data_IF_082813833299
#
_entry.id   IF_082813833299
#
_cell.length_a   1.000
_cell.length_b   1.000
_cell.length_c   1.000
_cell.angle_alpha   90.00
_cell.angle_beta   90.00
_cell.angle_gamma   90.00
#
_symmetry.space_group_name_H-M   'P 1'
#
loop_
_entity.id
_entity.type
_entity.pdbx_description
1 polymer ?
#
# COMPACT_ATOMS: atom_id res chain seq x y z
N UNK A 1 -22.44 11.46 -13.88
CA UNK A 1 -22.87 10.99 -12.30
C UNK A 1 -22.18 11.50 -11.31
N UNK A 2 -23.19 12.09 -10.17
CA UNK A 2 -22.28 13.12 -9.18
C UNK A 2 -21.91 12.15 -8.23
N UNK A 3 -20.42 12.57 -7.66
CA UNK A 3 -20.02 11.80 -6.11
C UNK A 3 -21.48 11.23 -5.62
N UNK A 4 -22.47 11.83 -4.42
CA UNK A 4 -23.25 11.49 -4.23
C UNK A 4 -24.41 10.56 -4.46
N UNK A 5 -23.80 10.25 -6.26
CA UNK A 5 -25.29 8.64 -7.24
C UNK A 5 -24.08 7.80 -6.73
N UNK A 6 -22.82 8.11 -6.89
CA UNK A 6 -21.84 6.74 -7.01
C UNK A 6 -22.01 6.59 -5.84
N UNK A 7 -21.72 7.30 -4.49
CA UNK A 7 -21.82 6.57 -3.20
C UNK A 7 -22.97 5.85 -2.89
N UNK A 8 -24.39 6.39 -3.35
CA UNK A 8 -25.37 5.75 -2.98
C UNK A 8 -26.32 4.74 -4.06
N UNK A 9 -25.31 4.41 -5.12
CA UNK A 9 -25.01 2.85 -5.61
C UNK A 9 -24.46 1.81 -5.03
N UNK A 10 -23.44 2.63 -4.20
CA UNK A 10 -22.42 1.57 -3.68
C UNK A 10 -23.21 1.34 -2.33
N UNK A 11 -23.85 2.01 -1.70
CA UNK A 11 -24.81 2.04 -0.18
C UNK A 11 -25.60 3.08 -0.26
N UNK A 12 -27.18 2.74 -0.39
CA UNK A 12 -27.91 3.93 -0.40
C UNK A 12 -28.27 4.42 1.50
N UNK A 13 -27.92 3.36 1.91
CA UNK A 13 -28.48 3.14 3.61
C UNK A 13 -27.25 4.59 4.15
N UNK A 14 -26.36 4.79 3.69
CA UNK A 14 -25.95 5.39 4.06
C UNK A 14 -25.73 7.34 3.44
N UNK A 15 -26.41 7.11 2.88
CA UNK A 15 -26.48 8.80 2.11
C UNK A 15 -28.19 9.02 2.60
N UNK A 16 -27.97 10.33 3.49
CA UNK A 16 -29.55 10.71 3.75
C UNK A 16 -29.89 11.99 2.96
N UNK A 17 -30.91 12.14 2.99
CA UNK A 17 -32.01 13.29 1.80
C UNK A 17 -31.71 14.59 1.64
N UNK A 18 -30.81 15.06 2.77
CA UNK A 18 -29.91 16.31 2.14
C UNK A 18 -28.80 16.44 2.06
N UNK A 19 -27.99 15.03 1.57
CA UNK A 19 -27.10 14.81 0.53
C UNK A 19 -25.85 14.47 1.57
N UNK A 20 -26.15 14.44 2.95
CA UNK A 20 -25.13 14.23 3.92
C UNK A 20 -24.49 12.82 3.88
N UNK A 21 -23.63 12.33 4.39
CA UNK A 21 -23.12 10.87 4.51
C UNK A 21 -23.07 10.19 6.08
N UNK A 22 -23.22 9.28 6.28
CA UNK A 22 -22.73 9.04 7.32
C UNK A 22 -21.09 8.64 7.40
N UNK A 23 -20.58 9.05 8.51
CA UNK A 23 -19.19 8.83 8.21
C UNK A 23 -18.69 7.40 8.47
N UNK A 24 -17.67 6.82 8.30
CA UNK A 24 -17.06 5.62 8.42
C UNK A 24 -16.92 4.48 9.97
N UNK A 25 -16.61 6.35 11.13
CA UNK A 25 -16.81 5.58 12.52
C UNK A 25 -18.36 5.27 12.74
N UNK A 26 -19.29 6.32 12.46
CA UNK A 26 -20.93 5.68 12.47
C UNK A 26 -21.32 4.46 11.63
N UNK A 27 -20.41 4.36 10.83
CA UNK A 27 -20.57 2.76 10.25
C UNK A 27 -20.45 2.16 10.65
N UNK A 28 -19.27 1.90 11.48
CA UNK A 28 -18.42 0.81 12.58
C UNK A 28 -19.65 0.58 13.47
N UNK A 29 -19.78 1.76 14.01
CA UNK A 29 -20.76 1.80 15.73
C UNK A 29 -22.03 1.36 15.48
N UNK A 30 -22.81 1.61 13.98
CA UNK A 30 -23.97 0.88 13.50
C UNK A 30 -23.57 -0.57 13.39
N UNK A 31 -22.52 -0.77 12.92
CA UNK A 31 -22.54 -2.82 12.54
C UNK A 31 -22.07 -3.15 13.98
N UNK A 32 -21.51 -2.86 14.88
CA UNK A 32 -21.09 -3.04 16.29
C UNK A 32 -22.49 -3.17 16.85
N UNK A 33 -23.61 -2.60 16.89
CA UNK A 33 -24.75 -2.26 17.48
C UNK A 33 -25.41 -3.01 16.61
N UNK A 34 -25.44 -3.67 15.68
CA UNK A 34 -26.05 -4.81 14.87
C UNK A 34 -27.50 -4.18 14.26
N UNK A 35 -27.49 -2.65 13.63
CA UNK A 35 -28.30 -1.84 13.28
C UNK A 35 -27.87 -1.09 11.68
N UNK A 36 -26.85 -1.97 11.29
CA UNK A 36 -26.13 -1.72 10.25
C UNK A 36 -26.29 -3.13 8.99
N UNK A 37 -26.81 -2.63 7.21
CA UNK A 37 -27.48 -3.74 6.96
C UNK A 37 -26.75 -3.95 5.71
N UNK A 38 -25.80 -4.98 6.78
CA UNK A 38 -25.01 -5.91 6.26
C UNK A 38 -24.44 -6.38 4.44
N UNK A 39 -25.92 -6.07 3.73
CA UNK A 39 -25.47 -6.81 2.65
C UNK A 39 -24.62 -5.43 1.83
N UNK A 40 -24.41 -4.37 2.04
CA UNK A 40 -23.79 -3.33 1.44
C UNK A 40 -22.22 -3.18 2.42
N UNK A 41 -21.12 -2.66 1.42
CA UNK A 41 -19.73 -2.66 1.83
C UNK A 41 -19.51 -1.99 2.71
N UNK A 42 -19.22 -1.05 4.06
CA UNK A 42 -19.27 -0.01 4.57
C UNK A 42 -18.11 0.78 3.39
N UNK A 43 -18.63 2.29 3.26
CA UNK A 43 -17.38 3.17 2.59
C UNK A 43 -16.68 4.15 3.70
N UNK A 44 -15.38 3.45 3.31
CA UNK A 44 -14.21 4.20 4.12
C UNK A 44 -14.06 5.91 4.06
N UNK A 45 -13.95 6.08 2.35
CA UNK A 45 -14.05 7.20 1.81
C UNK A 45 -13.91 7.46 0.03
N UNK A 46 -14.25 8.49 0.31
CA UNK A 46 -16.00 8.91 -0.87
C UNK A 46 -14.01 9.00 -2.29
N UNK A 47 -12.80 8.89 -1.85
CA UNK A 47 -11.65 8.97 -2.95
C UNK A 47 -11.16 7.82 -2.38
N UNK A 48 -10.13 7.29 -3.47
CA UNK A 48 -8.45 6.93 -2.29
C UNK A 48 -7.20 7.77 -2.43
N UNK A 49 -7.47 8.88 -2.63
CA UNK A 49 -6.46 10.01 -2.42
C UNK A 49 -5.50 9.92 -1.66
N UNK A 50 -5.86 9.09 -0.51
CA UNK A 50 -4.86 8.31 1.02
C UNK A 50 -3.35 7.63 -0.16
N UNK A 51 -3.31 7.47 -1.45
CA UNK A 51 -2.52 6.58 -1.99
C UNK A 51 -2.36 7.04 -3.41
N UNK A 52 -2.17 8.68 -3.10
CA UNK A 52 -1.77 9.27 -4.43
C UNK A 52 -0.59 9.00 -4.70
N UNK A 53 0.39 8.62 -4.03
CA UNK A 53 2.20 8.06 -4.39
C UNK A 53 2.04 7.21 -5.37
N UNK A 54 1.40 6.21 -5.38
CA UNK A 54 1.20 5.00 -6.14
C UNK A 54 0.63 5.16 -7.98
N UNK A 55 1.93 5.54 -8.91
CA UNK A 55 1.18 6.51 -9.97
C UNK A 55 -0.24 5.83 -10.64
N UNK A 56 0.28 4.43 -10.64
CA UNK A 56 -0.82 3.41 -11.47
C UNK A 56 -2.30 3.27 -10.61
N UNK A 57 -2.32 3.99 -9.84
CA UNK A 57 -3.67 3.15 -8.79
C UNK A 57 -4.74 4.24 -9.16
N UNK A 58 -5.97 3.79 -9.03
CA UNK A 58 -7.50 4.15 -9.39
C UNK A 58 -8.21 5.04 -8.15
N UNK A 59 -6.78 6.27 -7.98
CA UNK A 59 -7.34 7.12 -6.21
C UNK A 59 -8.36 7.83 -6.67
N UNK A 60 -9.26 8.33 -7.63
CA UNK A 60 -10.65 8.65 -8.21
C UNK A 60 -11.73 7.42 -8.00
N UNK A 61 -11.52 6.24 -7.56
CA UNK A 61 -12.31 5.09 -7.06
C UNK A 61 -12.64 5.53 -5.74
N UNK A 62 -13.55 5.46 -5.35
CA UNK A 62 -13.88 5.46 -3.80
C UNK A 62 -13.33 3.93 -3.03
N UNK A 63 -12.93 4.23 -1.81
CA UNK A 63 -12.70 2.88 -0.74
C UNK A 63 -13.76 2.17 -0.26
N UNK A 64 -13.94 0.88 -0.38
CA UNK A 64 -14.58 0.68 0.47
C UNK A 64 -13.90 -0.42 1.47
N UNK A 65 -14.80 -0.91 2.84
CA UNK A 65 -13.96 -2.00 3.18
C UNK A 65 -15.47 -3.30 3.58
N UNK A 66 -15.34 -4.44 3.24
CA UNK A 66 -16.76 -5.66 3.42
C UNK A 66 -16.68 -5.52 4.62
N UNK A 67 -18.10 -5.94 4.74
CA UNK A 67 -18.31 -6.36 6.75
C UNK A 67 -17.78 -7.57 7.07
N UNK A 68 -17.12 -8.12 6.25
CA UNK A 68 -16.16 -9.51 6.55
C UNK A 68 -15.26 -9.79 7.16
N UNK A 69 -15.04 -8.30 6.15
CA UNK A 69 -13.39 -8.30 6.45
C UNK A 69 -13.01 -7.13 7.45
N UNK A 70 -14.49 -6.45 8.09
CA UNK A 70 -13.87 -5.79 9.70
C UNK A 70 -14.40 -6.21 10.21
N UNK A 71 -15.17 -7.49 10.42
CA UNK A 71 -14.90 -9.04 11.72
C UNK A 71 -13.99 -9.45 11.70
N UNK A 72 -13.10 -9.76 10.57
CA UNK A 72 -11.62 -10.41 10.58
C UNK A 72 -10.85 -9.71 11.26
N UNK A 73 -10.85 -8.50 11.21
CA UNK A 73 -9.90 -7.61 11.59
C UNK A 73 -9.82 -7.36 13.19
N UNK A 74 -11.49 -7.38 13.45
CA UNK A 74 -11.76 -7.28 14.77
C UNK A 74 -11.26 -8.82 15.66
N UNK A 75 -12.09 -9.77 15.01
CA UNK A 75 -12.05 -11.10 16.04
C UNK A 75 -11.35 -12.22 15.96
N UNK A 76 -10.43 -11.61 14.28
CA UNK A 76 -8.90 -12.99 14.12
C UNK A 76 -8.22 -12.52 13.92
N UNK A 77 -7.77 -10.84 14.28
CA UNK A 77 -6.29 -10.17 14.00
C UNK A 77 -6.12 -9.65 15.49
N UNK A 78 -7.45 -9.36 16.53
CA UNK A 78 -7.66 -8.65 17.50
C UNK A 78 -7.31 -7.09 17.57
N UNK A 79 -7.55 -6.66 16.06
CA UNK A 79 -7.10 -5.30 15.44
C UNK A 79 -8.21 -4.31 15.94
N UNK A 80 -7.86 -3.38 17.17
CA UNK A 80 -9.19 -2.63 17.70
C UNK A 80 -9.88 -1.57 16.88
N UNK A 81 -11.20 -1.54 17.52
CA UNK A 81 -11.66 -0.32 16.63
C UNK A 81 -11.07 1.11 16.27
N UNK A 82 -10.50 1.11 17.53
CA UNK A 82 -9.41 2.68 17.04
C UNK A 82 -8.82 2.89 15.76
N UNK A 83 -8.19 1.59 15.55
CA UNK A 83 -7.03 1.73 14.58
C UNK A 83 -8.31 1.24 13.19
N UNK A 84 -9.37 0.34 13.17
CA UNK A 84 -9.73 0.43 12.13
C UNK A 84 -10.39 1.21 11.57
N UNK A 85 -11.26 1.97 12.18
CA UNK A 85 -11.74 3.66 12.54
C UNK A 85 -10.48 5.02 11.77
N UNK A 86 -9.32 4.58 11.91
CA UNK A 86 -8.70 5.22 11.57
C UNK A 86 -7.58 4.63 9.94
N UNK A 87 -7.90 3.83 9.38
CA UNK A 87 -7.75 3.04 8.73
C UNK A 87 -6.61 4.00 6.79
N UNK A 88 -7.82 4.52 6.83
CA UNK A 88 -7.41 5.81 6.34
C UNK A 88 -6.39 6.65 6.31
N UNK A 89 -6.43 7.06 7.46
CA UNK A 89 -5.41 8.12 8.16
C UNK A 89 -3.84 6.94 7.79
N UNK A 90 -4.09 5.77 8.31
CA UNK A 90 -2.64 5.23 8.10
C UNK A 90 -2.44 4.84 6.77
N UNK A 91 -3.05 4.29 5.57
CA UNK A 91 -3.08 4.66 4.50
C UNK A 91 -2.60 5.50 4.00
N UNK A 92 -2.88 7.00 4.34
CA UNK A 92 -2.41 8.61 3.94
C UNK A 92 -1.13 8.29 4.31
N UNK A 93 -0.56 8.19 5.36
CA UNK A 93 0.26 8.15 6.32
C UNK A 93 1.68 7.30 6.45
N UNK A 94 1.24 6.34 5.06
CA UNK A 94 2.22 4.84 4.76
C UNK A 94 3.18 4.97 4.38
N UNK A 95 4.30 4.31 4.19
CA UNK A 95 5.93 4.45 4.37
C UNK A 95 5.89 3.82 2.83
N UNK A 96 5.48 2.66 2.49
CA UNK A 96 5.73 1.94 0.96
C UNK A 96 4.73 0.94 0.59
N UNK A 97 4.43 1.05 -0.93
CA UNK A 97 3.88 0.38 -1.26
C UNK A 97 4.78 -0.40 -2.49
N UNK A 98 3.80 -1.41 -2.49
CA UNK A 98 4.05 -2.93 -3.56
C UNK A 98 2.98 -3.53 -4.85
N UNK A 99 3.41 -3.68 -5.63
CA UNK A 99 2.26 -4.60 -6.26
C UNK A 99 2.27 -5.93 -5.33
N UNK A 100 1.61 -6.51 -5.71
CA UNK A 100 1.20 -8.20 -4.74
C UNK A 100 1.67 -9.01 -5.82
N UNK A 101 2.29 -10.29 -5.44
CA UNK A 101 3.06 -11.55 -6.28
C UNK A 101 1.63 -12.08 -6.31
N UNK A 102 0.47 -12.28 -5.55
CA UNK A 102 -0.50 -13.24 -5.52
C UNK A 102 -1.77 -12.57 -6.44
N UNK A 103 -1.53 -11.15 -6.22
CA UNK A 103 -2.72 -10.61 -7.14
C UNK A 103 -2.35 -9.89 -7.62
N UNK A 104 -2.73 -9.60 -8.81
CA UNK A 104 -2.36 -8.33 -10.15
C UNK A 104 -3.39 -6.89 -10.06
N UNK A 105 -4.35 -6.76 -9.51
CA UNK A 105 -5.04 -5.98 -8.98
C UNK A 105 -4.28 -5.81 -7.76
N UNK A 106 -3.75 -5.77 -6.72
CA UNK A 106 -3.98 -5.49 -5.70
C UNK A 106 -2.32 -5.02 -4.99
N UNK A 107 -2.61 -3.84 -4.68
CA UNK A 107 -1.18 -3.87 -3.98
C UNK A 107 -1.28 -3.73 -2.57
N UNK A 108 -0.10 -4.08 -1.65
CA UNK A 108 0.61 -4.20 -0.40
C UNK A 108 1.04 -2.76 0.04
N UNK A 109 0.14 -2.50 1.22
CA UNK A 109 0.84 -0.78 1.64
C UNK A 109 1.25 -1.40 2.78
N UNK A 110 2.81 -0.65 2.97
CA UNK A 110 3.41 -0.64 4.15
C UNK A 110 2.78 0.26 5.45
N UNK A 111 2.57 0.03 6.49
CA UNK A 111 1.55 0.95 7.09
C UNK A 111 3.06 1.79 8.28
N UNK A 112 3.07 2.77 8.59
CA UNK A 112 3.72 3.60 9.80
C UNK A 112 3.29 3.10 10.93
N UNK A 113 2.70 1.89 11.15
CA UNK A 113 2.56 1.27 12.77
C UNK A 113 2.60 -0.03 12.83
N UNK A 114 3.10 -0.11 13.78
CA UNK A 114 3.26 -2.11 14.35
C UNK A 114 1.98 -2.01 15.34
N UNK A 115 2.27 -3.85 15.62
CA UNK A 115 1.20 -4.20 16.72
C UNK A 115 2.04 -4.10 17.79
N UNK A 116 0.98 -5.12 18.81
CA UNK A 116 1.86 -4.38 20.15
C UNK A 116 3.40 -5.67 20.47
N UNK A 117 3.40 -6.43 19.58
CA UNK A 117 5.07 -7.17 19.54
C UNK A 117 5.81 -6.45 18.16
N UNK A 118 5.85 -5.60 18.13
CA UNK A 118 6.23 -4.84 17.35
C UNK A 118 6.41 -5.18 15.70
N UNK A 119 5.60 -5.75 15.69
CA UNK A 119 5.66 -6.52 14.10
C UNK A 119 5.05 -5.30 12.93
N UNK A 120 5.34 -5.21 11.86
CA UNK A 120 4.67 -3.80 11.33
C UNK A 120 3.60 -4.09 10.36
N UNK A 121 3.03 -3.46 10.21
CA UNK A 121 1.53 -3.22 9.86
C UNK A 121 1.43 -3.26 8.64
N UNK A 122 0.92 -3.85 7.63
CA UNK A 122 -0.14 -4.21 6.43
C UNK A 122 -1.03 -3.95 6.07
N UNK A 123 -1.51 -3.56 4.85
CA UNK A 123 -2.70 -3.32 4.66
C UNK A 123 -2.80 -3.48 3.31
N UNK A 124 -3.61 -4.67 2.66
CA UNK A 124 -3.74 -4.89 0.79
C UNK A 124 -5.20 -4.55 0.32
N UNK A 125 -4.86 -3.00 -0.86
CA UNK A 125 -5.49 -3.13 -1.54
C UNK A 125 -6.06 -3.60 -2.38
N UNK A 126 -7.52 -3.60 -2.98
CA UNK A 126 -7.68 -4.02 -4.43
C UNK A 126 -8.25 -3.35 -4.99
N UNK A 127 -7.34 -2.88 -6.35
CA UNK A 127 -7.93 -1.77 -7.45
C UNK A 127 -9.07 -2.17 -7.98
N UNK A 128 -9.88 -1.38 -8.78
CA UNK A 128 -10.39 -1.18 -9.67
C UNK A 128 -11.79 -2.79 -9.42
N UNK A 129 -12.28 -3.32 -8.42
CA UNK A 129 -13.36 -4.04 -8.23
C UNK A 129 -14.65 -3.55 -8.99
N UNK A 130 -14.98 -4.26 -9.74
CA UNK A 130 -16.22 -4.35 -10.85
C UNK A 130 -17.81 -4.37 -9.82
N UNK A 131 -18.29 -3.36 -9.07
CA UNK A 131 -19.79 -3.87 -8.82
C UNK A 131 -20.63 -3.94 -9.25
N UNK A 132 -20.37 -3.78 -10.68
CA UNK A 132 -21.59 -3.83 -11.63
C UNK A 132 -22.20 -2.41 -12.02
N UNK A 133 -22.81 -2.16 -13.58
CA UNK A 133 -22.92 -0.87 -13.98
C UNK A 133 -21.85 0.12 -13.94
N UNK A 134 -20.71 -0.23 -14.50
CA UNK A 134 -19.90 0.27 -15.02
C UNK A 134 -19.22 1.44 -13.76
N UNK A 135 -19.31 0.72 -12.49
CA UNK A 135 -18.67 1.21 -11.18
C UNK A 135 -17.67 0.55 -10.52
N UNK A 136 -16.32 1.26 -10.28
CA UNK A 136 -15.31 0.44 -10.08
C UNK A 136 -14.96 1.31 -8.67
N UNK A 137 -14.37 0.46 -8.08
CA UNK A 137 -14.31 0.60 -6.09
C UNK A 137 -12.58 0.15 -5.96
N UNK A 138 -12.58 0.75 -5.12
CA UNK A 138 -11.03 0.18 -4.83
C UNK A 138 -11.67 -0.30 -3.16
N UNK A 139 -11.00 -1.30 -2.54
CA UNK A 139 -11.44 -2.29 -1.66
C UNK A 139 -9.91 -2.27 -0.79
N UNK A 140 -9.86 -2.19 0.70
CA UNK A 140 -9.45 -2.89 1.92
C UNK A 140 -10.10 -4.13 1.65
N UNK A 141 -9.11 -5.09 1.67
CA UNK A 141 -9.19 -6.36 1.46
C UNK A 141 -8.75 -7.14 2.90
N UNK A 142 -7.82 -6.70 3.54
CA UNK A 142 -6.89 -7.11 4.82
C UNK A 142 -5.90 -5.99 5.25
N UNK A 143 -5.70 -6.32 6.61
CA UNK A 143 -5.17 -5.34 7.29
C UNK A 143 -4.70 -6.47 8.51
N UNK A 144 -3.43 -6.33 8.53
CA UNK A 144 -2.92 -7.20 9.69
C UNK A 144 -0.91 -6.83 9.80
N UNK A 145 -0.70 -7.51 10.74
CA UNK A 145 1.05 -8.01 11.00
C UNK A 145 1.99 -8.60 10.46
N UNK A 146 2.86 -8.46 10.43
CA UNK A 146 3.55 -9.01 9.32
C UNK A 146 5.29 -9.43 9.86
N UNK A 147 4.85 -10.13 10.46
CA UNK A 147 6.46 -10.81 11.11
C UNK A 147 7.54 -10.95 10.17
N UNK A 148 7.11 -11.40 8.73
CA UNK A 148 8.62 -11.33 7.49
C UNK A 148 8.26 -10.78 6.76
N UNK A 149 8.48 -9.56 7.59
CA UNK A 149 8.24 -8.33 6.44
C UNK A 149 9.45 -7.62 5.23
N UNK A 150 11.15 -8.36 5.94
CA UNK A 150 12.11 -8.61 4.71
C UNK A 150 11.82 -9.56 3.79
N UNK A 151 11.39 -10.76 4.26
CA UNK A 151 10.89 -12.15 3.49
C UNK A 151 10.30 -11.24 2.15
N UNK A 152 9.16 -10.98 2.65
CA UNK A 152 8.11 -10.70 1.77
C UNK A 152 8.38 -9.34 0.85
N UNK A 153 9.57 -8.55 0.96
CA UNK A 153 9.85 -7.42 0.40
C UNK A 153 11.12 -7.89 -0.56
N UNK A 154 11.65 -8.43 0.01
CA UNK A 154 12.51 -9.42 -1.20
C UNK A 154 12.23 -10.38 -2.16
N UNK A 155 10.96 -10.82 -1.55
CA UNK A 155 10.68 -11.73 -2.81
C UNK A 155 9.74 -11.32 -3.38
N UNK A 156 9.06 -9.99 -3.07
CA UNK A 156 8.44 -9.02 -4.27
C UNK A 156 9.19 -8.85 -5.16
N UNK A 157 10.39 -8.39 -4.20
CA UNK A 157 11.65 -7.66 -5.52
C UNK A 157 12.38 -8.43 -6.36
N UNK A 158 11.92 -9.99 -6.16
CA UNK A 158 12.74 -10.80 -6.74
C UNK A 158 11.73 -11.00 -8.15
N UNK A 159 10.80 -11.42 -7.57
CA UNK A 159 9.27 -11.43 -8.84
C UNK A 159 9.07 -10.29 -9.20
N UNK A 160 9.78 -8.97 -9.25
CA UNK A 160 9.60 -8.18 -10.52
C UNK A 160 8.74 -7.54 -10.31
N UNK A 161 8.22 -6.96 -8.95
CA UNK A 161 6.96 -6.25 -8.53
C UNK A 161 6.98 -5.07 -8.41
N UNK A 162 6.77 -4.45 -8.96
CA UNK A 162 6.64 -2.89 -8.77
C UNK A 162 6.84 -2.18 -7.51
N UNK A 163 7.46 -1.73 -6.83
CA UNK A 163 7.86 -1.01 -5.53
C UNK A 163 7.52 0.77 -5.96
N UNK A 164 6.63 1.25 -5.03
CA UNK A 164 6.39 2.45 -5.01
C UNK A 164 6.65 3.10 -3.66
N UNK A 165 7.34 4.34 -3.55
CA UNK A 165 8.31 5.01 -2.42
C UNK A 165 7.96 6.31 -2.34
N UNK A 166 8.01 7.27 -1.07
CA UNK A 166 7.32 8.31 -0.89
C UNK A 166 8.27 8.53 -0.08
N UNK A 167 8.21 10.00 0.55
CA UNK A 167 9.65 10.78 1.35
C UNK A 167 9.61 10.04 2.61
N UNK A 168 9.17 9.21 2.90
CA UNK A 168 9.20 8.59 4.06
C UNK A 168 10.07 6.97 4.16
N UNK A 169 10.32 6.11 3.16
CA UNK A 169 10.20 4.97 2.57
C UNK A 169 11.94 4.87 3.01
N UNK A 170 12.85 5.35 2.96
CA UNK A 170 14.53 5.49 3.27
C UNK A 170 14.58 5.78 4.42
N UNK A 171 13.96 6.78 5.63
CA UNK A 171 14.05 6.69 6.90
C UNK A 171 13.38 5.13 7.47
N UNK A 172 12.31 5.00 7.05
CA UNK A 172 11.41 3.70 7.49
C UNK A 172 12.30 2.97 7.45
N UNK A 173 12.99 2.20 6.60
CA UNK A 173 13.70 1.20 5.76
C UNK A 173 15.07 1.37 7.04
N UNK A 174 15.69 2.21 7.19
CA UNK A 174 16.95 2.58 7.87
C UNK A 174 16.69 2.56 9.35
N UNK A 175 15.54 3.02 9.74
CA UNK A 175 15.23 2.86 11.40
C UNK A 175 14.86 1.31 11.92
N UNK A 176 14.36 0.73 10.90
CA UNK A 176 13.82 -0.75 11.74
C UNK A 176 15.06 -1.63 11.01
N UNK A 177 16.31 -1.38 10.52
CA UNK A 177 17.32 -1.85 10.40
C UNK A 177 17.04 -3.72 8.95
N UNK A 178 16.39 -3.32 8.49
CA UNK A 178 15.88 -4.58 7.81
C UNK A 178 16.89 -4.80 6.37
N UNK A 179 16.94 -6.23 6.47
CA UNK A 179 17.98 -6.69 5.84
C UNK A 179 17.71 -7.32 4.36
N UNK A 180 17.32 -6.45 3.44
CA UNK A 180 17.14 -6.08 2.33
C UNK A 180 18.32 -6.93 1.68
N UNK A 181 18.03 -7.03 0.15
CA UNK A 181 18.64 -7.27 -1.31
C UNK A 181 20.10 -5.85 -1.44
N UNK A 182 20.93 -6.04 -1.73
CA UNK A 182 21.75 -5.24 -2.21
C UNK A 182 21.34 -4.01 -3.38
N UNK A 183 19.95 -4.41 -4.22
CA UNK A 183 19.51 -4.12 -5.51
C UNK A 183 18.30 -3.40 -4.68
N UNK A 184 17.67 -3.76 -4.08
CA UNK A 184 16.31 -3.47 -3.27
C UNK A 184 16.43 -2.45 -2.14
N UNK A 185 18.11 -2.26 -1.48
CA UNK A 185 18.56 -1.50 -0.58
C UNK A 185 18.97 -0.17 -1.49
N UNK A 186 19.47 -0.35 -2.68
CA UNK A 186 20.05 1.12 -3.33
C UNK A 186 18.51 1.72 -3.65
N UNK A 187 17.44 0.62 -4.59
CA UNK A 187 16.46 1.36 -4.58
C UNK A 187 15.28 1.86 -4.01
N UNK A 188 15.60 1.06 -3.11
CA UNK A 188 14.25 1.92 -1.56
C UNK A 188 15.24 3.37 -0.86
N UNK A 189 16.77 3.23 -1.12
CA UNK A 189 17.66 4.76 -1.00
C UNK A 189 16.96 5.98 -1.45
N UNK A 190 16.85 6.93 -1.16
CA UNK A 190 17.15 8.32 -1.65
C UNK A 190 18.15 8.26 -3.08
N UNK A 191 19.16 7.70 -3.12
CA UNK A 191 19.94 7.84 -4.57
C UNK A 191 19.25 7.72 -5.08
N UNK A 192 18.08 6.24 -5.53
CA UNK A 192 17.61 6.29 -6.67
C UNK A 192 16.69 7.06 -6.78
N UNK A 193 16.26 7.56 -7.55
CA UNK A 193 15.61 8.75 -8.13
C UNK A 193 14.44 8.69 -8.40
N UNK A 194 14.12 7.31 -9.04
CA UNK A 194 12.81 6.88 -9.50
C UNK A 194 11.68 6.46 -8.11
N UNK A 195 10.42 7.27 -8.27
CA UNK A 195 9.22 7.13 -7.41
C UNK A 195 8.25 5.93 -7.56
N UNK A 196 8.94 5.01 -8.52
CA UNK A 196 8.28 3.74 -8.93
C UNK A 196 8.99 2.94 -9.68
N UNK A 197 9.40 1.03 -8.94
CA UNK A 197 10.50 0.80 -9.72
C UNK A 197 10.52 -0.87 -9.60
N UNK A 198 10.83 -1.28 -10.45
CA UNK A 198 11.10 -3.00 -10.45
C UNK A 198 12.27 -3.58 -10.34
N UNK A 199 13.12 -4.77 -10.08
CA UNK A 199 14.19 -5.17 -10.23
C UNK A 199 14.28 -5.04 -11.86
N UNK A 200 13.97 -5.62 -12.54
CA UNK A 200 14.59 -5.40 -13.78
C UNK A 200 15.01 -3.77 -14.11
N UNK A 201 14.10 -2.94 -13.89
CA UNK A 201 14.59 -1.26 -14.06
C UNK A 201 16.10 -1.12 -13.15
N UNK A 202 16.17 -1.48 -12.27
CA UNK A 202 17.47 -1.10 -11.21
C UNK A 202 18.52 -1.83 -11.39
N UNK A 203 18.40 -3.31 -12.02
CA UNK A 203 19.36 -3.51 -13.16
C UNK A 203 19.92 -3.22 -14.34
N UNK A 204 18.54 -2.64 -15.19
CA UNK A 204 19.28 -1.71 -16.22
C UNK A 204 19.85 -0.41 -16.01
N UNK A 205 19.02 0.48 -14.90
CA UNK A 205 19.71 1.89 -14.51
C UNK A 205 21.07 1.30 -13.89
N UNK A 206 21.33 0.69 -13.32
CA UNK A 206 22.76 0.41 -12.45
C UNK A 206 23.71 0.06 -13.86
N UNK A 207 23.59 -0.43 -14.35
CA UNK A 207 24.27 -1.68 -16.12
C UNK A 207 25.06 -0.22 -16.48
N UNK A 208 23.76 0.76 -16.79
CA UNK A 208 23.84 2.22 -17.63
C UNK A 208 25.28 2.91 -16.77
N UNK A 209 24.50 3.16 -15.50
CA UNK A 209 25.72 4.06 -14.71
C UNK A 209 26.85 3.23 -14.91
N UNK A 210 27.55 2.14 -14.59
CA UNK A 210 29.10 1.37 -14.71
C UNK A 210 29.43 1.77 -16.10
N UNK A 211 28.61 1.59 -17.05
CA UNK A 211 28.78 1.25 -19.03
C UNK A 211 29.02 2.98 -19.32
N UNK A 212 28.61 3.98 -18.72
CA UNK A 212 28.47 5.55 -18.70
C UNK A 212 30.07 5.77 -17.47
N UNK A 213 30.62 5.32 -16.90
CA UNK A 213 31.43 5.18 -15.94
C UNK A 213 32.97 4.47 -16.96
N UNK A 214 32.66 3.50 -17.13
CA UNK A 214 33.34 2.87 -18.55
C UNK A 214 34.25 3.61 -19.59
N UNK A 215 32.93 3.96 -19.81
CA UNK A 215 32.99 4.74 -21.04
C UNK A 215 33.61 6.07 -21.46
N UNK A 216 33.29 7.26 -19.84
CA UNK A 216 33.91 8.13 -19.61
C UNK A 216 35.82 7.90 -18.92
N UNK A 217 35.65 6.70 -18.78
CA UNK A 217 37.18 7.08 -17.68
C UNK A 217 38.02 6.06 -18.43
N UNK A 218 37.64 4.91 -18.85
CA UNK A 218 37.98 3.79 -19.83
C UNK A 218 39.08 2.81 -18.93
N UNK A 219 38.18 2.50 -17.91
CA UNK A 219 39.16 1.89 -16.59
C UNK A 219 37.97 0.15 -16.34
N UNK A 220 38.54 -0.58 -17.04
CA UNK A 220 37.87 -2.13 -16.78
C UNK A 220 37.80 -2.16 -15.14
N UNK A 221 36.88 -2.42 -14.67
CA UNK A 221 36.36 -2.52 -12.96
C UNK A 221 37.20 -4.02 -12.79
N UNK A 222 37.81 -4.85 -13.05
CA UNK A 222 38.46 -6.10 -12.62
C UNK A 222 39.25 -5.99 -11.65
N UNK A 223 40.45 -5.04 -11.43
CA UNK A 223 41.31 -4.56 -10.42
C UNK A 223 41.60 -3.62 -9.63
N UNK A 224 40.47 -2.76 -8.80
CA UNK A 224 40.47 -1.97 -8.10
C UNK A 224 39.34 -1.94 -6.58
N UNK A 225 39.03 -4.04 -6.52
CA UNK A 225 38.45 -4.15 -4.89
C UNK A 225 39.37 -4.20 -3.98
N UNK A 226 40.36 -4.23 -4.46
CA UNK A 226 41.38 -4.77 -3.57
C UNK A 226 42.09 -3.43 -2.54
N UNK A 227 41.93 -1.94 -3.10
CA UNK A 227 42.29 -1.29 -2.55
C UNK A 227 41.05 -0.34 -1.50
N UNK A 228 40.30 -0.59 -1.04
CA UNK A 228 38.99 -0.33 -0.54
C UNK A 228 39.31 -0.98 1.12
N UNK A 229 40.22 -2.14 1.06
CA UNK A 229 40.44 -2.54 2.55
C UNK A 229 41.96 -2.39 3.14
N UNK A 230 42.35 -0.88 3.40
CA UNK A 230 42.86 -0.27 4.39
C UNK A 230 42.75 0.91 5.31
#
# INVERSE_FOLDING_TARGET
>A
MTKIDTLRKINKNIVHEDGTITSFDKQLIQLMSGIYDTRYPLIVADSTHSLDYIEDFATDNPLVMNVSTVIKLREKHDIGYEFVSNCEMYLKESVLAFDSYQHDTSKIILLDEVDDDGFPMIAICRENKDMGGNLLLNEITSIYEKEKLEQLLNRSYENDKTFYTNKKTEQYVKSRGLQLSKGLTYALSNYYTRASFNKSQVEQDLAKEKGCIEETYGMDLEEDLDEIEK
#
